data_IF_429370120560
#
_entry.id   IF_429370120560
#
_cell.length_a   1.000
_cell.length_b   1.000
_cell.length_c   1.000
_cell.angle_alpha   90.00
_cell.angle_beta   90.00
_cell.angle_gamma   90.00
#
_symmetry.space_group_name_H-M   'P 1'
#
loop_
_entity.id
_entity.type
_entity.pdbx_description
1 polymer ?
#
# COMPACT_ATOMS: atom_id res chain seq x y z
N UNK A 1 12.11 -8.30 7.02
CA UNK A 1 11.56 -8.09 5.16
C UNK A 1 11.65 -6.58 4.38
N UNK A 2 12.45 -6.85 3.45
CA UNK A 2 12.74 -5.58 2.30
C UNK A 2 11.76 -4.95 1.47
N UNK A 3 10.96 -4.28 1.05
CA UNK A 3 9.85 -4.30 0.14
C UNK A 3 10.57 -3.41 -0.93
N UNK A 4 10.96 -3.85 -2.56
CA UNK A 4 11.67 -2.26 -3.27
C UNK A 4 10.36 -2.11 -4.16
N UNK A 5 10.23 -0.55 -3.48
CA UNK A 5 8.94 0.21 -4.39
C UNK A 5 9.74 0.90 -5.67
N UNK A 6 8.86 0.25 -6.87
CA UNK A 6 9.20 0.84 -8.30
C UNK A 6 8.59 1.43 -8.74
N UNK A 7 8.77 2.28 -10.04
CA UNK A 7 7.51 2.91 -10.96
C UNK A 7 7.29 1.99 -11.70
N UNK A 8 6.11 2.34 -12.54
CA UNK A 8 5.68 1.58 -13.91
C UNK A 8 6.72 1.05 -14.89
N UNK A 9 7.66 2.05 -14.92
CA UNK A 9 8.93 1.52 -15.73
C UNK A 9 10.03 0.42 -14.82
N UNK A 10 9.65 0.29 -13.99
CA UNK A 10 10.70 -0.66 -12.68
C UNK A 10 12.07 -0.44 -12.23
N UNK A 11 11.91 1.27 -12.54
CA UNK A 11 13.29 1.88 -11.67
C UNK A 11 12.88 2.04 -10.02
N UNK A 12 13.65 1.76 -9.49
CA UNK A 12 13.68 1.90 -7.92
C UNK A 12 13.40 2.96 -7.42
N UNK A 13 12.75 3.25 -6.40
CA UNK A 13 12.14 4.91 -6.21
C UNK A 13 12.96 4.64 -4.33
N UNK A 14 12.73 3.05 -3.53
CA UNK A 14 12.80 3.15 -2.23
C UNK A 14 12.48 2.04 -1.80
N UNK A 15 12.65 1.93 -0.37
CA UNK A 15 12.04 0.91 -0.08
C UNK A 15 11.44 0.54 1.05
N UNK A 16 10.67 0.07 1.28
CA UNK A 16 9.63 0.27 2.86
C UNK A 16 10.49 -0.98 3.59
N UNK A 17 10.92 -1.20 4.68
CA UNK A 17 11.60 -2.10 5.69
C UNK A 17 10.07 -3.09 6.41
N UNK A 18 10.33 -4.20 6.83
CA UNK A 18 9.51 -4.05 7.91
C UNK A 18 10.21 -5.47 9.30
N UNK A 19 10.59 -4.74 9.78
CA UNK A 19 10.91 -5.16 11.30
C UNK A 19 9.47 -5.58 12.00
N UNK A 20 9.95 -6.71 12.60
CA UNK A 20 9.36 -7.68 13.55
C UNK A 20 10.25 -6.92 14.98
N UNK A 21 9.37 -6.46 15.86
CA UNK A 21 9.71 -6.23 17.34
C UNK A 21 9.19 -7.19 18.02
N UNK A 22 9.94 -7.33 19.26
CA UNK A 22 9.61 -7.86 20.70
C UNK A 22 8.07 -7.80 20.64
N UNK A 23 7.20 -8.75 21.38
CA UNK A 23 5.79 -8.13 21.86
C UNK A 23 4.97 -8.36 21.28
N UNK A 24 5.32 -8.08 19.58
CA UNK A 24 4.24 -8.47 18.70
C UNK A 24 3.88 -7.00 17.65
N UNK A 25 5.18 -6.17 17.97
CA UNK A 25 5.20 -4.89 17.39
C UNK A 25 5.57 -5.07 16.56
N UNK A 26 5.97 -4.16 15.57
CA UNK A 26 6.69 -3.66 14.06
C UNK A 26 6.53 -2.35 14.22
N UNK A 27 8.08 -2.20 13.78
CA UNK A 27 8.07 -0.77 12.23
C UNK A 27 8.02 -0.89 11.43
N UNK A 28 7.50 -0.40 10.28
CA UNK A 28 7.55 -0.38 9.03
C UNK A 28 8.49 1.20 8.46
N UNK A 29 9.82 1.48 8.06
CA UNK A 29 10.21 2.68 7.70
C UNK A 29 10.26 2.87 6.43
N UNK A 30 10.29 3.13 5.44
CA UNK A 30 10.28 4.52 4.11
C UNK A 30 12.09 4.82 4.48
N UNK A 31 12.49 3.81 3.75
CA UNK A 31 14.17 4.21 3.18
C UNK A 31 14.38 4.54 1.55
N UNK A 32 15.37 5.64 1.43
CA UNK A 32 15.56 6.61 0.11
C UNK A 32 16.38 6.77 -0.02
N UNK A 33 17.38 6.31 -1.14
CA UNK A 33 19.01 7.04 -1.61
C UNK A 33 18.60 8.15 -1.38
N UNK A 34 19.11 9.07 -0.22
CA UNK A 34 19.31 10.80 -0.47
C UNK A 34 20.25 11.39 -0.63
N UNK A 35 20.76 12.72 -0.77
CA UNK A 35 21.60 13.79 -1.04
C UNK A 35 21.43 14.73 0.40
N UNK A 36 22.57 14.55 1.20
CA UNK A 36 22.27 15.13 3.03
C UNK A 36 22.70 16.97 2.25
N UNK A 37 22.97 17.99 3.08
CA UNK A 37 22.85 18.93 2.95
C UNK A 37 24.42 19.38 2.59
N UNK A 38 25.57 18.07 3.49
CA UNK A 38 26.95 18.49 3.41
C UNK A 38 27.50 18.12 1.83
N UNK A 39 26.41 17.51 1.11
CA UNK A 39 26.40 16.90 -0.19
C UNK A 39 26.68 15.07 -0.16
N UNK A 40 26.30 14.84 1.38
CA UNK A 40 26.73 13.32 1.11
C UNK A 40 25.59 12.35 0.86
N UNK A 41 25.85 11.62 -0.18
CA UNK A 41 24.63 10.64 -0.68
C UNK A 41 24.99 9.50 0.46
N UNK A 42 23.46 8.76 0.52
CA UNK A 42 23.61 7.73 1.61
C UNK A 42 22.24 7.03 1.48
N UNK A 43 21.43 5.73 1.68
CA UNK A 43 20.59 5.39 2.79
C UNK A 43 19.92 5.77 3.83
N UNK A 44 18.51 6.56 3.21
CA UNK A 44 18.64 6.85 4.96
C UNK A 44 16.60 6.49 5.09
N UNK A 45 16.24 6.33 6.64
CA UNK A 45 14.78 6.23 7.13
C UNK A 45 14.47 7.60 6.73
N UNK A 46 13.89 8.04 5.25
CA UNK A 46 13.14 9.07 4.82
C UNK A 46 12.11 8.91 4.29
N UNK A 47 11.23 9.41 4.40
CA UNK A 47 9.60 9.04 3.95
C UNK A 47 9.53 9.20 2.62
N UNK A 48 9.00 8.40 1.26
CA UNK A 48 8.88 8.79 0.01
C UNK A 48 7.92 10.07 -0.08
N UNK A 49 8.28 10.87 -1.30
CA UNK A 49 7.70 12.00 -1.50
C UNK A 49 6.42 11.75 -1.32
N UNK A 50 5.70 13.22 -0.87
CA UNK A 50 3.75 13.01 -1.47
C UNK A 50 3.42 13.52 -2.74
N UNK A 51 2.22 12.56 -3.61
CA UNK A 51 1.46 11.43 -3.36
C UNK A 51 2.84 10.43 -3.38
N UNK A 52 2.74 9.56 -2.17
CA UNK A 52 3.49 8.32 -2.28
C UNK A 52 3.48 6.76 -3.12
N UNK A 53 4.41 6.14 -3.56
CA UNK A 53 3.89 5.50 -4.91
C UNK A 53 3.06 4.22 -4.51
N UNK A 54 2.60 3.50 -4.68
CA UNK A 54 1.66 2.28 -4.09
C UNK A 54 2.87 0.77 -4.67
N UNK A 55 2.79 -0.07 -3.82
CA UNK A 55 3.98 -0.84 -4.03
C UNK A 55 2.97 -1.95 -5.10
N UNK A 56 3.90 -2.28 -6.28
CA UNK A 56 3.31 -3.23 -7.32
C UNK A 56 3.07 -2.70 -8.80
N UNK A 57 3.35 -1.48 -8.77
CA UNK A 57 3.28 -0.21 -9.88
C UNK A 57 3.70 -1.14 -11.05
N UNK A 58 4.39 -1.42 -11.46
CA UNK A 58 5.33 -2.23 -12.13
C UNK A 58 4.58 -3.48 -12.89
N UNK A 59 3.71 -3.85 -11.95
CA UNK A 59 2.39 -4.78 -12.35
C UNK A 59 1.30 -4.69 -12.98
N UNK A 60 1.60 -3.38 -12.89
CA UNK A 60 -0.31 -2.53 -13.60
C UNK A 60 -0.39 -2.65 -14.54
N UNK A 61 0.57 -2.17 -15.95
CA UNK A 61 0.20 -2.50 -16.96
C UNK A 61 -1.28 -2.19 -17.47
N UNK A 62 -1.40 -2.69 -18.50
CA UNK A 62 -2.91 -2.80 -19.09
C UNK A 62 -4.05 -3.14 -18.15
N UNK A 63 -3.33 -3.94 -17.40
CA UNK A 63 -4.43 -4.74 -16.33
C UNK A 63 -5.87 -3.96 -15.89
N UNK A 64 -6.86 -4.38 -16.30
CA UNK A 64 -8.23 -3.20 -15.94
C UNK A 64 -8.82 -3.57 -14.67
N UNK A 65 -8.08 -5.17 -14.14
CA UNK A 65 -8.96 -5.09 -12.93
C UNK A 65 -7.59 -5.44 -11.53
N UNK A 66 -8.06 -4.77 -10.57
CA UNK A 66 -6.79 -4.65 -9.69
C UNK A 66 -7.24 -5.13 -8.46
N UNK A 67 -6.45 -6.16 -7.52
CA UNK A 67 -6.83 -6.11 -6.44
C UNK A 67 -6.16 -5.10 -5.31
N UNK A 68 -6.52 -4.39 -4.41
CA UNK A 68 -5.97 -3.56 -3.59
C UNK A 68 -5.94 -4.58 -2.01
N UNK A 69 -4.93 -4.36 -1.40
CA UNK A 69 -4.48 -5.07 -0.05
C UNK A 69 -4.03 -3.97 1.08
N UNK A 70 -4.06 -4.89 2.28
CA UNK A 70 -3.20 -3.82 3.30
C UNK A 70 -2.07 -4.78 3.78
N UNK A 71 -0.71 -3.72 3.81
CA UNK A 71 0.59 -3.92 3.59
C UNK A 71 1.37 -5.05 2.37
N UNK A 72 2.78 -4.82 2.35
CA UNK A 72 3.33 -4.93 0.99
C UNK A 72 3.61 -6.42 0.88
N UNK A 73 3.40 -7.46 2.59
CA UNK A 73 3.50 -8.50 2.56
C UNK A 73 2.24 -9.01 1.98
N UNK A 74 1.02 -8.85 2.50
CA UNK A 74 -0.22 -9.41 1.84
C UNK A 74 0.09 -9.37 0.66
N UNK A 75 0.49 -8.15 0.15
CA UNK A 75 0.32 -7.95 -1.57
C UNK A 75 1.40 -9.01 -2.24
N UNK A 76 2.08 -8.91 -2.05
CA UNK A 76 3.37 -10.13 -2.31
C UNK A 76 2.87 -11.50 -2.43
N UNK A 77 2.64 -11.89 -1.39
CA UNK A 77 1.64 -13.68 -0.73
C UNK A 77 0.46 -13.63 -2.12
N UNK A 78 -0.28 -12.37 -1.86
CA UNK A 78 -1.39 -12.60 -2.49
C UNK A 78 -0.94 -12.59 -4.36
N UNK A 79 -0.42 -11.90 -4.79
CA UNK A 79 0.44 -11.76 -5.83
C UNK A 79 0.59 -13.30 -6.46
N UNK A 80 1.76 -13.53 -5.57
CA UNK A 80 2.40 -14.84 -6.01
C UNK A 80 1.19 -16.25 -5.51
N UNK A 81 0.22 -16.03 -4.77
CA UNK A 81 -1.20 -16.74 -4.89
C UNK A 81 -1.60 -16.94 -5.99
N UNK A 82 -1.72 -15.99 -6.46
CA UNK A 82 -3.02 -15.89 -7.54
C UNK A 82 -2.37 -15.37 -9.19
N UNK A 83 -1.34 -14.72 -8.98
CA UNK A 83 -1.00 -14.69 -10.43
C UNK A 83 -1.67 -12.94 -11.23
N UNK A 84 -2.92 -12.29 -10.04
CA UNK A 84 -3.33 -11.10 -10.21
C UNK A 84 -2.30 -10.23 -10.12
N UNK A 85 -2.94 -8.86 -10.52
CA UNK A 85 -2.52 -7.58 -10.23
C UNK A 85 -2.97 -7.34 -8.92
N UNK A 86 -1.47 -7.44 -7.96
CA UNK A 86 -2.02 -6.92 -6.63
C UNK A 86 -1.13 -5.55 -6.36
N UNK A 87 -2.25 -4.04 -5.73
CA UNK A 87 -1.35 -3.24 -5.14
C UNK A 87 -1.83 -2.89 -3.77
N UNK A 88 -0.70 -2.44 -3.02
CA UNK A 88 -0.24 -2.04 -1.78
C UNK A 88 -0.03 -0.83 -1.63
N UNK A 89 -0.18 0.26 -0.28
CA UNK A 89 0.24 1.57 0.12
C UNK A 89 1.15 1.10 1.03
N UNK A 90 2.45 2.41 1.16
CA UNK A 90 2.80 1.97 2.87
C UNK A 90 2.98 3.30 3.49
N UNK A 91 2.75 2.59 5.01
CA UNK A 91 2.10 3.30 6.10
C UNK A 91 1.16 3.00 6.68
N UNK A 92 0.40 1.68 6.71
CA UNK A 92 -1.02 1.02 6.56
C UNK A 92 -2.43 2.16 6.77
N UNK A 93 -3.04 1.83 7.64
CA UNK A 93 -4.31 2.90 8.09
C UNK A 93 -3.94 4.40 7.52
N UNK A 94 -2.70 4.73 8.06
CA UNK A 94 -2.41 6.09 8.13
C UNK A 94 -1.88 6.91 7.33
N UNK A 95 -1.41 5.92 6.15
CA UNK A 95 -0.82 6.48 5.07
C UNK A 95 -1.51 6.40 3.45
N UNK A 96 -2.90 6.02 4.05
CA UNK A 96 -4.17 5.86 2.67
C UNK A 96 -4.37 7.36 2.03
N UNK A 97 -4.32 8.37 2.99
CA UNK A 97 -4.05 9.70 2.90
C UNK A 97 -2.93 10.27 2.13
N UNK A 98 -1.90 9.49 1.68
CA UNK A 98 -0.73 10.29 1.52
C UNK A 98 -0.30 9.02 0.34
N UNK A 99 -0.75 8.19 0.16
CA UNK A 99 -0.52 7.39 -1.38
C UNK A 99 -1.36 8.39 -2.71
N UNK A 100 -0.59 8.02 -3.44
CA UNK A 100 -0.67 8.72 -5.08
C UNK A 100 -1.90 7.26 -5.68
N UNK A 101 -2.88 7.24 -5.84
CA UNK A 101 -3.97 6.41 -5.93
C UNK A 101 -4.06 7.09 -7.76
N UNK A 102 -3.52 7.90 -8.27
CA UNK A 102 -3.83 8.09 -9.62
C UNK A 102 -3.85 6.87 -10.64
N UNK A 103 -2.65 6.00 -10.23
CA UNK A 103 -2.38 5.19 -11.44
C UNK A 103 -3.54 4.00 -11.82
N UNK A 104 -4.51 3.90 -10.66
CA UNK A 104 -6.18 3.28 -10.46
C UNK A 104 -6.97 3.94 -11.22
N UNK A 105 -6.73 5.33 -12.26
CA UNK A 105 -7.63 5.77 -12.12
C UNK A 105 -8.75 4.91 -13.78
N UNK A 106 -9.68 5.10 -13.57
CA UNK A 106 -10.60 4.15 -14.56
C UNK A 106 -10.83 3.12 -14.36
N UNK A 107 -10.18 2.29 -13.25
CA UNK A 107 -9.72 0.92 -13.67
C UNK A 107 -11.05 0.02 -12.10
N UNK A 108 -11.30 -1.36 -12.80
CA UNK A 108 -11.90 -1.78 -11.63
C UNK A 108 -11.24 -2.54 -10.99
N UNK A 109 -12.08 -2.13 -9.53
CA UNK A 109 -10.67 -2.66 -7.85
C UNK A 109 -11.75 -3.41 -7.20
N UNK A 110 -10.62 -4.49 -6.91
CA UNK A 110 -11.66 -5.44 -5.66
C UNK A 110 -10.43 -4.91 -4.15
N UNK A 111 -11.15 -4.94 -3.40
CA UNK A 111 -10.41 -4.17 -2.30
C UNK A 111 -10.73 -5.64 -0.99
N UNK A 112 -9.53 -5.87 -0.55
CA UNK A 112 -9.34 -7.03 0.44
C UNK A 112 -8.87 -6.38 1.86
N UNK A 113 -9.53 -5.85 2.80
CA UNK A 113 -9.01 -5.32 3.84
C UNK A 113 -8.62 -6.36 4.62
N UNK A 114 -8.14 -6.05 5.55
CA UNK A 114 -7.54 -7.09 6.86
C UNK A 114 -8.52 -7.34 7.91
N UNK A 115 -8.49 -8.35 7.88
CA UNK A 115 -9.96 -9.40 8.91
C UNK A 115 -9.49 -8.78 10.41
N UNK A 116 -9.59 -7.58 10.45
CA UNK A 116 -9.68 -7.07 11.90
C UNK A 116 -10.70 -7.27 12.67
N UNK A 117 -10.28 -6.93 14.35
CA UNK A 117 -11.21 -7.38 15.15
C UNK A 117 -11.99 -5.86 15.62
N UNK A 118 -13.03 -5.85 15.52
CA UNK A 118 -13.63 -4.37 16.00
C UNK A 118 -12.64 -3.78 17.50
N UNK A 119 -12.44 -2.61 17.26
CA UNK A 119 -11.50 -2.09 18.31
C UNK A 119 -12.39 -1.64 19.57
N UNK A 120 -11.90 -2.29 21.01
CA UNK A 120 -13.02 -2.79 22.20
C UNK A 120 -13.69 -1.38 22.50
N UNK A 121 -13.44 -0.31 22.22
CA UNK A 121 -14.26 0.93 22.82
C UNK A 121 -14.91 1.81 21.85
N UNK A 122 -14.04 1.38 20.22
CA UNK A 122 -14.93 2.59 19.41
C UNK A 122 -16.06 1.77 18.32
N UNK A 123 -15.55 0.09 18.37
CA UNK A 123 -16.25 -0.46 17.57
C UNK A 123 -15.68 -0.14 16.12
N UNK A 124 -15.15 0.48 15.64
CA UNK A 124 -14.10 0.52 14.65
C UNK A 124 -13.19 -0.54 14.19
N UNK A 125 -13.56 -1.05 13.06
CA UNK A 125 -12.99 -1.91 12.43
C UNK A 125 -11.88 -0.99 11.18
N UNK A 126 -10.47 -1.31 11.56
CA UNK A 126 -9.29 -0.79 11.05
C UNK A 126 -8.90 -0.77 9.76
N UNK A 127 -9.35 -1.85 9.03
CA UNK A 127 -9.42 -2.30 7.74
C UNK A 127 -10.46 -1.96 7.11
N UNK A 128 -11.41 -2.65 7.67
CA UNK A 128 -12.72 -1.84 6.40
C UNK A 128 -12.43 -0.18 6.95
N UNK A 129 -12.55 0.99 7.59
CA UNK A 129 -12.08 2.00 7.16
C UNK A 129 -10.99 2.46 6.84
N UNK A 130 -10.02 1.64 6.25
CA UNK A 130 -9.25 1.85 5.48
C UNK A 130 -9.71 1.91 4.43
N UNK A 131 -10.14 0.72 3.92
CA UNK A 131 -11.51 0.29 2.66
C UNK A 131 -12.76 1.70 2.26
N UNK A 132 -13.42 1.87 3.43
CA UNK A 132 -14.16 3.40 3.35
C UNK A 132 -13.55 4.48 2.50
N UNK A 133 -12.41 4.88 3.37
CA UNK A 133 -11.30 5.98 2.82
C UNK A 133 -11.01 5.97 1.22
N UNK A 134 -10.34 4.27 1.11
CA UNK A 134 -10.03 4.45 -0.52
C UNK A 134 -11.14 4.52 -1.16
N UNK A 135 -12.15 3.81 -0.81
CA UNK A 135 -13.32 3.79 -1.42
C UNK A 135 -13.67 5.08 -2.17
N UNK A 136 -13.50 6.02 -1.15
CA UNK A 136 -13.84 7.60 -1.43
C UNK A 136 -12.96 8.01 -2.53
N UNK A 137 -12.04 7.62 -1.97
CA UNK A 137 -10.79 8.22 -3.30
C UNK A 137 -10.91 7.80 -4.79
N UNK A 138 -11.12 5.97 -4.68
CA UNK A 138 -11.38 5.38 -6.10
C UNK A 138 -12.53 5.71 -7.17
N UNK A 139 -13.57 6.61 -5.88
CA UNK A 139 -15.23 7.30 -6.78
C UNK A 139 -14.65 8.41 -7.67
N UNK A 140 -13.95 9.28 -6.90
CA UNK A 140 -13.00 9.97 -7.24
C UNK A 140 -12.46 10.39 -8.88
N UNK A 141 -11.54 8.79 -8.66
CA UNK A 141 -10.80 8.25 -10.04
C UNK A 141 -11.31 8.38 -10.98
N UNK A 142 -12.89 8.06 -11.00
CA UNK A 142 -13.61 6.87 -12.01
C UNK A 142 -13.64 5.59 -11.96
N UNK A 143 -12.75 5.16 -11.00
CA UNK A 143 -12.79 3.42 -10.75
C UNK A 143 -14.34 2.95 -10.13
N UNK A 144 -14.68 1.88 -10.72
CA UNK A 144 -15.31 0.83 -10.01
C UNK A 144 -14.80 0.26 -8.99
N UNK A 145 -15.18 -0.22 -8.16
CA UNK A 145 -14.76 -1.12 -6.80
C UNK A 145 -15.75 -1.46 -5.78
N UNK A 146 -15.51 -2.74 -5.36
CA UNK A 146 -15.95 -3.59 -4.82
C UNK A 146 -15.11 -3.96 -3.46
N UNK A 147 -15.35 -4.15 -2.75
CA UNK A 147 -15.23 -4.22 -1.27
C UNK A 147 -15.35 -6.03 -0.67
N UNK A 148 -14.73 -6.99 -0.81
CA UNK A 148 -14.69 -8.36 0.19
C UNK A 148 -15.35 -8.31 0.98
N UNK A 149 -16.51 -8.82 1.51
CA UNK A 149 -16.92 -8.97 2.83
C UNK A 149 -15.92 -10.11 3.76
N UNK A 150 -15.63 -9.36 4.84
CA UNK A 150 -15.10 -10.63 6.20
C UNK A 150 -16.21 -10.96 6.32
N UNK A 151 -17.07 -12.20 6.23
CA UNK A 151 -17.70 -13.04 6.92
C UNK A 151 -17.09 -13.64 7.41
N UNK A 152 -17.41 -13.85 8.83
CA UNK A 152 -16.86 -14.57 10.36
C UNK A 152 -17.91 -15.75 10.92
#
# INVERSE_FOLDING_TARGET
MVFPYRGQEGGLIGHVLRHELGGGGKETPMVMWVRLPDGTETWCRFPFPKPRPLYGLGQLGAARAVLVVEGEKCRDALSAATGRTVVSWPGGTQGVKHADWSPLAGRNILMWPDADRPHPETGVIAGMKAADDIGTILTGLGCSYRVLGVVR
#
